data_IF_059790613132
#
_entry.id   IF_059790613132
#
_cell.length_a   1.000
_cell.length_b   1.000
_cell.length_c   1.000
_cell.angle_alpha   90.00
_cell.angle_beta   90.00
_cell.angle_gamma   90.00
#
_symmetry.space_group_name_H-M   'P 1'
#
loop_
_entity.id
_entity.type
_entity.pdbx_description
1 polymer ?
#
# COMPACT_ATOMS: atom_id res chain seq x y z
N UNK A 1 46.59 68.46 42.69
CA UNK A 1 45.25 68.34 43.42
C UNK A 1 44.40 69.50 42.25
N UNK A 2 44.18 68.96 41.27
CA UNK A 2 43.02 69.41 40.44
C UNK A 2 41.74 68.98 40.14
N UNK A 3 40.48 69.17 39.88
CA UNK A 3 39.05 68.66 40.18
C UNK A 3 38.47 67.97 39.00
N UNK A 4 37.66 67.01 39.58
CA UNK A 4 36.81 66.23 38.69
C UNK A 4 36.02 66.77 37.87
N UNK A 5 35.64 66.57 36.68
CA UNK A 5 34.43 66.53 35.60
C UNK A 5 33.79 64.91 35.19
N UNK A 6 32.99 64.81 36.32
CA UNK A 6 31.52 63.43 35.52
C UNK A 6 30.98 64.19 34.87
N UNK A 7 30.91 63.53 33.66
CA UNK A 7 29.87 63.48 32.58
C UNK A 7 29.12 61.91 32.36
N UNK A 8 27.95 62.54 32.99
CA UNK A 8 26.76 61.45 32.83
C UNK A 8 26.28 61.37 31.22
N UNK A 9 26.12 59.95 30.86
CA UNK A 9 25.74 59.53 29.61
C UNK A 9 24.48 59.01 29.57
N UNK A 10 23.42 59.29 29.68
CA UNK A 10 22.19 58.62 29.75
C UNK A 10 21.76 57.84 28.20
N UNK A 11 21.66 57.07 27.73
CA UNK A 11 21.41 56.04 26.82
C UNK A 11 20.18 55.25 26.85
N UNK A 12 18.87 56.46 26.56
CA UNK A 12 17.80 55.78 26.49
C UNK A 12 17.55 54.64 25.57
N UNK A 13 17.53 53.28 25.74
CA UNK A 13 17.59 52.05 24.86
C UNK A 13 16.26 51.65 24.44
N UNK A 14 15.71 52.12 23.25
CA UNK A 14 14.74 51.60 22.41
C UNK A 14 15.12 50.56 22.05
N UNK A 15 13.49 49.42 22.63
CA UNK A 15 13.63 48.24 22.63
C UNK A 15 12.76 47.52 21.46
N UNK A 16 13.08 47.44 20.00
CA UNK A 16 12.06 47.24 19.10
C UNK A 16 11.73 45.76 19.23
N UNK A 17 10.47 45.81 20.01
CA UNK A 17 9.80 44.28 19.74
C UNK A 17 9.66 43.72 18.14
N UNK A 18 10.09 42.85 17.43
CA UNK A 18 9.96 42.57 16.23
C UNK A 18 9.55 41.20 16.90
N UNK A 19 7.77 41.57 16.08
CA UNK A 19 6.70 40.45 16.25
C UNK A 19 6.86 39.59 14.98
N UNK A 20 7.68 38.78 14.65
CA UNK A 20 7.15 37.57 13.44
C UNK A 20 5.95 36.90 13.88
N UNK A 21 5.28 37.17 13.11
CA UNK A 21 4.15 36.75 13.37
C UNK A 21 4.02 35.17 12.13
N UNK A 22 4.32 34.31 12.55
CA UNK A 22 4.29 32.83 11.98
C UNK A 22 2.99 32.67 12.11
N UNK A 23 2.68 32.91 10.81
CA UNK A 23 1.44 32.84 9.90
C UNK A 23 1.19 30.66 9.61
N UNK A 24 0.84 30.51 11.33
CA UNK A 24 0.14 28.86 11.49
C UNK A 24 -1.06 28.92 10.50
N UNK A 25 -0.58 27.81 9.36
CA UNK A 25 -1.20 27.84 8.58
C UNK A 25 -1.78 26.45 9.24
N UNK A 26 -2.66 26.15 9.84
CA UNK A 26 -3.70 25.55 10.35
C UNK A 26 -4.40 24.47 9.30
N UNK A 27 -3.40 23.32 8.65
CA UNK A 27 -4.25 22.12 8.02
C UNK A 27 -5.05 21.49 8.66
N UNK A 28 -6.33 21.78 9.19
CA UNK A 28 -7.25 20.76 9.75
C UNK A 28 -7.61 20.02 8.84
N UNK A 29 -6.58 18.85 8.58
CA UNK A 29 -7.44 17.76 8.06
C UNK A 29 -8.02 16.91 8.86
N UNK A 30 -9.91 17.21 8.07
CA UNK A 30 -10.70 16.60 8.78
C UNK A 30 -10.58 14.87 9.02
N UNK A 31 -9.54 14.50 8.18
CA UNK A 31 -9.75 13.06 7.48
C UNK A 31 -8.42 12.15 8.71
N UNK A 32 -8.30 11.64 9.10
CA UNK A 32 -7.32 10.77 9.95
C UNK A 32 -6.36 10.12 8.71
N UNK A 33 -4.90 10.94 8.56
CA UNK A 33 -3.91 10.46 8.07
C UNK A 33 -2.96 9.44 8.49
N UNK A 34 -2.90 8.13 7.30
CA UNK A 34 -1.44 6.92 8.03
C UNK A 34 -0.65 7.07 6.86
N UNK A 35 0.18 6.24 7.30
CA UNK A 35 1.38 5.78 6.55
C UNK A 35 1.60 4.03 7.20
N UNK A 36 2.12 3.63 5.88
CA UNK A 36 2.55 2.41 6.09
C UNK A 36 4.35 2.00 5.60
N UNK A 37 5.34 1.78 6.07
CA UNK A 37 7.00 1.39 5.59
C UNK A 37 7.21 0.28 5.51
N UNK A 38 7.58 -0.53 4.19
CA UNK A 38 7.16 -1.41 3.19
C UNK A 38 8.96 -1.43 2.99
N UNK A 39 9.72 -2.56 2.94
CA UNK A 39 11.06 -2.94 2.67
C UNK A 39 11.00 -3.78 1.50
N UNK A 40 11.68 -3.11 0.14
CA UNK A 40 11.54 -3.48 -0.83
C UNK A 40 12.89 -4.37 -0.93
N UNK A 41 12.72 -5.72 -1.33
CA UNK A 41 13.71 -6.64 -1.82
C UNK A 41 14.86 -6.36 -2.52
N UNK A 42 16.10 -6.18 -2.60
CA UNK A 42 17.20 -6.05 -3.36
C UNK A 42 17.29 -6.64 -4.44
N UNK A 43 17.74 -6.21 -5.65
CA UNK A 43 18.53 -6.78 -6.70
C UNK A 43 17.49 -6.97 -7.55
N UNK A 44 16.46 -6.73 -8.04
CA UNK A 44 15.43 -7.63 -8.81
C UNK A 44 14.33 -8.42 -7.74
N UNK A 45 14.66 -8.52 -7.07
CA UNK A 45 14.26 -8.81 -5.99
C UNK A 45 12.15 -8.46 -5.85
N UNK A 46 11.23 -8.92 -5.85
CA UNK A 46 9.67 -8.80 -5.95
C UNK A 46 9.41 -8.52 -4.52
N UNK A 47 8.52 -7.62 -4.00
CA UNK A 47 7.97 -7.20 -2.87
C UNK A 47 6.34 -7.16 -3.20
N UNK A 48 5.61 -7.62 -2.57
CA UNK A 48 4.22 -7.46 -3.06
C UNK A 48 3.27 -6.56 -1.84
N UNK A 49 2.71 -5.77 -2.82
CA UNK A 49 2.21 -4.42 -2.00
C UNK A 49 0.53 -4.52 -1.75
N UNK A 50 0.14 -3.90 -0.97
CA UNK A 50 -1.33 -3.44 -0.99
C UNK A 50 -1.27 -2.09 -0.91
N UNK A 51 -2.41 -1.75 -0.95
CA UNK A 51 -3.32 -0.27 -0.65
C UNK A 51 -4.14 -0.15 0.10
N UNK A 52 -4.08 0.28 1.09
CA UNK A 52 -5.02 0.51 2.33
C UNK A 52 -5.50 1.88 2.97
N UNK A 53 -4.90 2.70 1.98
CA UNK A 53 -5.10 3.55 2.31
C UNK A 53 -5.76 4.69 1.30
N UNK A 54 -6.77 5.43 1.19
CA UNK A 54 -7.18 6.72 -0.03
C UNK A 54 -5.75 7.36 0.07
N UNK A 55 -5.25 7.26 -1.42
CA UNK A 55 -3.89 8.72 -1.68
C UNK A 55 -4.79 9.42 -1.88
N UNK A 56 -4.10 10.64 -1.67
CA UNK A 56 -4.29 11.85 -1.82
C UNK A 56 -4.22 12.46 -3.27
N UNK A 57 -3.24 12.00 -3.98
CA UNK A 57 -3.57 11.88 -5.54
C UNK A 57 -3.36 10.20 -5.81
N UNK A 58 -4.16 9.39 -6.33
CA UNK A 58 -4.26 7.85 -6.60
C UNK A 58 -3.16 7.29 -7.42
N UNK A 59 -2.87 8.32 -8.18
CA UNK A 59 -1.91 7.57 -9.33
C UNK A 59 -0.46 7.10 -8.74
N UNK A 60 0.06 6.23 -9.52
CA UNK A 60 1.17 5.72 -9.51
C UNK A 60 2.36 6.78 -8.62
N UNK A 61 2.20 8.16 -9.58
CA UNK A 61 3.31 9.20 -9.00
C UNK A 61 2.79 10.15 -7.52
N UNK A 62 1.50 9.91 -7.58
CA UNK A 62 1.53 10.29 -6.63
C UNK A 62 1.10 9.54 -5.24
N UNK A 63 1.35 8.19 -5.52
CA UNK A 63 1.49 7.48 -4.35
C UNK A 63 2.71 6.93 -4.06
N UNK A 64 4.05 6.45 -5.19
CA UNK A 64 4.97 6.43 -4.53
C UNK A 64 6.34 7.28 -4.99
N UNK A 65 5.79 8.64 -5.16
CA UNK A 65 6.95 9.91 -5.12
C UNK A 65 8.22 9.44 -5.87
N UNK A 66 8.72 10.39 -5.56
CA UNK A 66 10.33 9.59 -6.12
C UNK A 66 11.05 8.56 -5.20
N UNK A 67 10.47 7.65 -4.33
CA UNK A 67 10.80 6.85 -3.62
C UNK A 67 11.81 5.53 -4.35
N UNK A 68 11.14 5.63 -5.85
CA UNK A 68 12.06 4.71 -6.56
C UNK A 68 13.31 4.58 -7.40
N UNK A 69 13.80 4.13 -7.18
CA UNK A 69 15.24 4.28 -8.04
C UNK A 69 14.37 4.44 -10.31
N UNK A 70 14.37 5.56 -10.25
CA UNK A 70 14.33 5.57 -11.79
C UNK A 70 15.71 5.82 -12.84
N UNK A 71 15.26 5.41 -14.21
CA UNK A 71 16.13 5.09 -15.14
C UNK A 71 15.89 5.64 -16.50
N UNK A 72 16.99 6.24 -17.38
CA UNK A 72 16.57 5.92 -18.62
C UNK A 72 16.22 4.73 -19.52
N UNK A 73 16.70 3.16 -18.48
CA UNK A 73 16.06 2.71 -19.45
C UNK A 73 15.38 1.38 -18.33
N UNK A 74 14.35 1.00 -18.77
CA UNK A 74 13.50 -0.02 -18.04
C UNK A 74 14.10 -0.85 -17.19
N UNK A 75 15.34 -1.79 -17.69
CA UNK A 75 15.58 -2.81 -17.09
C UNK A 75 16.71 -2.13 -15.51
N UNK A 76 16.84 -1.01 -15.70
CA UNK A 76 17.56 0.05 -14.40
C UNK A 76 16.88 0.68 -13.49
N UNK A 77 15.31 0.32 -13.94
CA UNK A 77 14.69 1.39 -12.75
C UNK A 77 13.96 0.31 -11.90
N UNK A 78 13.28 0.68 -11.02
CA UNK A 78 12.19 -0.45 -10.51
C UNK A 78 11.40 -0.58 -11.12
N UNK A 79 10.14 -1.49 -10.80
CA UNK A 79 8.92 -1.88 -12.04
C UNK A 79 7.86 -2.15 -10.75
N UNK A 80 6.95 -1.52 -11.43
CA UNK A 80 5.39 -1.62 -10.33
C UNK A 80 4.70 -2.30 -11.51
N UNK A 81 4.01 -3.47 -11.06
CA UNK A 81 3.56 -4.54 -11.42
C UNK A 81 2.15 -4.75 -11.35
N UNK A 82 0.93 -4.62 -12.06
CA UNK A 82 -0.27 -4.05 -11.26
C UNK A 82 -1.43 -5.42 -12.26
N UNK A 83 -1.47 -6.38 -11.94
CA UNK A 83 -2.39 -7.58 -12.63
C UNK A 83 -3.77 -7.09 -13.21
N UNK A 84 -3.75 -7.28 -14.71
CA UNK A 84 -4.91 -7.29 -15.35
C UNK A 84 -6.07 -8.29 -15.14
N UNK A 85 -6.85 -8.41 -14.37
CA UNK A 85 -7.70 -9.53 -14.03
C UNK A 85 -8.56 -9.74 -15.58
N UNK A 86 -8.98 -9.13 -16.64
CA UNK A 86 -9.42 -8.75 -17.95
C UNK A 86 -8.63 -9.62 -18.87
N UNK A 87 -7.26 -9.41 -19.24
CA UNK A 87 -6.28 -9.81 -19.83
C UNK A 87 -5.72 -10.68 -19.69
N UNK A 88 -5.63 -11.56 -18.07
CA UNK A 88 -4.92 -12.38 -17.03
C UNK A 88 -3.07 -11.97 -17.50
N UNK A 89 -2.71 -10.98 -17.55
CA UNK A 89 -1.60 -10.56 -17.66
C UNK A 89 -1.58 -9.62 -16.84
N UNK A 90 -0.19 -8.91 -16.68
CA UNK A 90 0.46 -7.58 -15.87
C UNK A 90 0.82 -6.55 -17.22
N UNK A 91 -0.04 -5.04 -16.07
CA UNK A 91 0.76 -4.12 -16.95
C UNK A 91 2.09 -3.81 -16.21
N UNK A 92 2.86 -3.32 -16.74
CA UNK A 92 4.01 -3.20 -16.53
C UNK A 92 4.26 -1.36 -16.45
N UNK A 93 5.45 -0.35 -15.07
CA UNK A 93 5.65 0.44 -15.06
C UNK A 93 6.12 0.92 -14.57
N UNK A 94 7.56 2.04 -15.12
CA UNK A 94 8.65 2.23 -14.67
C UNK A 94 8.83 3.57 -14.66
N UNK A 95 9.55 3.85 -13.43
CA UNK A 95 10.06 5.73 -13.68
C UNK A 95 11.23 6.13 -14.06
N UNK A 96 10.98 7.26 -14.60
CA UNK A 96 12.28 7.97 -15.62
C UNK A 96 12.83 8.81 -14.36
N UNK A 97 13.68 9.50 -14.92
CA UNK A 97 14.42 10.70 -14.47
C UNK A 97 13.64 12.11 -14.17
N UNK A 98 12.86 12.16 -15.04
CA UNK A 98 11.67 13.14 -14.69
C UNK A 98 10.73 12.95 -13.94
N UNK A 99 10.36 11.62 -12.93
CA UNK A 99 9.91 11.47 -11.75
C UNK A 99 8.27 11.03 -12.39
N UNK A 100 8.28 11.03 -13.87
CA UNK A 100 7.16 10.47 -14.48
C UNK A 100 7.23 8.74 -14.72
N UNK A 101 5.57 7.97 -14.73
CA UNK A 101 5.46 6.34 -14.56
C UNK A 101 5.18 6.20 -16.41
N UNK A 102 6.02 5.50 -16.86
CA UNK A 102 5.90 5.00 -18.50
C UNK A 102 5.67 3.50 -18.46
N UNK A 103 4.78 3.38 -19.50
CA UNK A 103 4.23 2.06 -19.88
C UNK A 103 5.85 1.18 -20.05
N UNK A 104 6.19 -0.04 -19.51
CA UNK A 104 7.51 -0.84 -19.73
C UNK A 104 7.45 -1.25 -20.79
N UNK A 105 6.56 -1.40 -21.54
CA UNK A 105 6.83 -1.94 -23.13
C UNK A 105 6.67 -1.07 -24.01
N UNK A 106 6.16 0.66 -23.57
CA UNK A 106 6.23 1.49 -24.67
C UNK A 106 7.04 2.51 -23.53
N UNK A 107 8.71 2.48 -23.29
CA UNK A 107 9.06 3.53 -22.50
C UNK A 107 9.51 4.85 -23.15
N UNK A 108 9.40 4.62 -24.58
CA UNK A 108 9.99 5.81 -25.60
C UNK A 108 8.60 6.90 -25.53
N UNK A 109 7.45 5.90 -24.98
CA UNK A 109 6.10 7.01 -24.97
C UNK A 109 5.50 7.92 -24.19
N UNK A 110 4.31 8.21 -24.46
CA UNK A 110 4.07 9.23 -23.29
C UNK A 110 3.71 8.63 -21.50
N UNK A 111 3.68 9.82 -21.04
CA UNK A 111 3.37 9.04 -19.25
C UNK A 111 2.21 8.66 -19.35
N UNK A 112 2.01 7.60 -18.40
CA UNK A 112 0.76 6.87 -18.06
C UNK A 112 0.06 7.16 -16.72
N UNK A 113 0.91 6.85 -15.87
CA UNK A 113 0.11 7.19 -13.93
C UNK A 113 -0.92 6.35 -14.56
N UNK A 114 -1.09 4.95 -14.21
CA UNK A 114 -2.40 4.85 -13.58
C UNK A 114 -2.70 5.01 -11.78
N UNK A 115 -3.94 4.84 -11.78
CA UNK A 115 -4.58 4.94 -10.38
C UNK A 115 -3.92 3.40 -9.80
N UNK A 116 -3.92 3.68 -8.56
CA UNK A 116 -3.96 2.72 -7.39
C UNK A 116 -5.32 3.07 -6.19
N UNK A 117 -6.29 1.94 -6.13
CA UNK A 117 -7.36 2.47 -5.37
C UNK A 117 -7.24 1.31 -4.23
N UNK A 118 -7.30 2.08 -2.81
CA UNK A 118 -7.46 0.88 -1.42
C UNK A 118 -8.18 0.32 -1.95
N UNK A 119 -7.67 -1.36 -1.37
CA UNK A 119 -8.34 -2.72 -1.75
C UNK A 119 -7.32 -3.53 -2.76
N UNK A 120 -6.50 -3.03 -3.47
CA UNK A 120 -5.72 -3.29 -4.61
C UNK A 120 -4.32 -3.84 -4.52
N UNK A 121 -3.95 -5.21 -4.72
CA UNK A 121 -2.95 -5.28 -4.52
C UNK A 121 -2.08 -4.87 -5.61
N UNK A 122 -0.54 -4.85 -5.63
CA UNK A 122 0.59 -4.71 -7.21
C UNK A 122 1.85 -5.76 -6.32
N UNK A 123 3.09 -5.79 -7.12
CA UNK A 123 4.14 -6.17 -6.76
C UNK A 123 4.71 -4.76 -7.36
N UNK A 124 6.10 -4.51 -6.34
CA UNK A 124 7.40 -3.67 -6.91
C UNK A 124 8.79 -4.77 -7.42
N UNK A 125 9.60 -4.96 -8.28
CA UNK A 125 10.34 -5.31 -8.35
C UNK A 125 11.16 -4.18 -8.76
N UNK A 126 12.83 -4.48 -7.42
CA UNK A 126 13.53 -3.40 -7.18
C UNK A 126 14.68 -3.94 -8.77
N UNK A 127 14.81 -2.59 -8.77
CA UNK A 127 16.12 -2.60 -10.22
C UNK A 127 17.50 -3.43 -9.37
N UNK A 128 17.83 -4.21 -10.72
CA UNK A 128 18.95 -4.74 -10.05
C UNK A 128 20.27 -4.06 -9.52
N UNK A 129 20.38 -2.30 -9.76
CA UNK A 129 21.42 -2.06 -8.79
C UNK A 129 21.13 -1.16 -7.68
N UNK A 130 19.66 -2.00 -7.31
CA UNK A 130 19.62 -1.79 -5.65
C UNK A 130 20.29 -2.84 -4.79
N UNK A 131 21.44 -2.51 -4.25
CA UNK A 131 21.82 -3.43 -3.93
C UNK A 131 21.85 -4.28 -2.03
N UNK A 132 20.66 -3.13 -1.60
CA UNK A 132 20.21 -3.68 -0.64
C UNK A 132 19.09 -3.85 -0.30
N UNK A 133 18.27 -4.24 0.29
CA UNK A 133 17.06 -3.79 0.61
C UNK A 133 16.45 -2.28 1.32
N UNK A 134 15.83 -1.53 0.56
CA UNK A 134 15.07 -0.10 0.82
C UNK A 134 13.69 0.13 1.38
N UNK A 135 13.49 1.22 1.82
CA UNK A 135 12.55 1.17 2.30
C UNK A 135 11.71 2.01 1.69
N UNK A 136 9.97 1.98 1.10
CA UNK A 136 9.28 2.95 0.54
C UNK A 136 8.36 3.06 1.63
N UNK A 137 7.46 4.36 1.59
CA UNK A 137 6.21 4.93 2.23
C UNK A 137 5.34 4.86 2.04
N UNK A 138 4.18 4.12 1.81
CA UNK A 138 3.11 4.27 1.54
C UNK A 138 2.08 5.42 2.46
N UNK A 139 1.54 6.49 2.08
CA UNK A 139 0.60 7.22 3.08
C UNK A 139 -1.06 7.67 1.83
N UNK A 140 -1.52 8.00 3.14
CA UNK A 140 -2.67 8.48 2.63
C UNK A 140 -3.81 8.55 3.86
N UNK A 141 -5.02 8.99 3.25
CA UNK A 141 -6.39 8.97 4.14
C UNK A 141 -6.75 7.74 4.79
N UNK A 142 -6.87 7.51 5.86
CA UNK A 142 -7.80 6.31 6.40
C UNK A 142 -9.14 6.44 5.57
N UNK A 143 -9.23 4.98 5.04
CA UNK A 143 -10.64 4.86 4.04
C UNK A 143 -11.98 5.38 5.41
N UNK A 144 -12.92 6.47 5.10
CA UNK A 144 -13.82 6.76 6.00
C UNK A 144 -15.13 6.31 5.92
N UNK A 145 -15.03 5.54 5.21
CA UNK A 145 -16.33 4.78 4.55
C UNK A 145 -17.01 3.14 5.64
N UNK A 146 -17.86 3.40 5.99
CA UNK A 146 -18.37 2.08 7.23
C UNK A 146 -18.41 0.65 6.38
N UNK A 147 -17.97 0.52 5.15
CA UNK A 147 -17.80 -0.60 4.39
C UNK A 147 -17.66 -0.50 3.22
N UNK A 148 -16.53 -1.30 2.55
CA UNK A 148 -16.34 -1.25 1.05
C UNK A 148 -16.17 -2.97 0.35
N UNK A 149 -17.11 -1.98 -0.53
CA UNK A 149 -17.53 -3.53 -1.53
C UNK A 149 -16.61 -3.67 -2.88
N UNK A 150 -15.78 -4.93 -2.99
CA UNK A 150 -14.89 -5.37 -4.38
C UNK A 150 -15.42 -6.70 -5.24
N UNK A 151 -15.59 -5.77 -5.88
CA UNK A 151 -15.68 -7.07 -7.32
C UNK A 151 -14.97 -7.91 -7.07
N UNK A 152 -15.46 -9.47 -6.85
CA UNK A 152 -14.26 -10.02 -7.58
C UNK A 152 -15.21 -11.25 -8.76
N UNK A 153 -13.85 -11.20 -9.54
CA UNK A 153 -14.19 -12.31 -11.10
C UNK A 153 -13.83 -13.56 -10.66
N UNK A 154 -14.36 -14.22 -11.18
CA UNK A 154 -13.73 -15.71 -11.53
C UNK A 154 -11.82 -15.79 -12.22
N UNK A 155 -11.08 -16.79 -11.69
CA UNK A 155 -9.60 -16.62 -11.34
C UNK A 155 -8.71 -15.88 -11.06
N UNK A 156 -7.64 -15.51 -11.15
CA UNK A 156 -6.31 -14.70 -10.62
C UNK A 156 -6.63 -13.52 -10.60
N UNK A 157 -6.28 -13.14 -9.10
CA UNK A 157 -6.32 -11.33 -8.82
C UNK A 157 -5.75 -11.11 -7.99
N UNK A 158 -4.88 -9.72 -7.76
CA UNK A 158 -4.38 -9.29 -6.08
C UNK A 158 -5.09 -8.58 -6.14
N UNK A 159 -5.44 -8.90 -4.47
CA UNK A 159 -6.27 -7.60 -3.55
C UNK A 159 -5.66 -7.18 -2.49
N UNK A 160 -5.97 -6.78 -2.00
CA UNK A 160 -5.18 -6.03 -0.11
C UNK A 160 -7.26 -6.06 0.47
N UNK A 161 -7.01 -5.75 2.05
CA UNK A 161 -7.57 -5.09 2.68
C UNK A 161 -7.67 -3.86 2.67
N UNK A 162 -8.86 -3.76 2.40
CA UNK A 162 -9.22 -2.20 1.80
C UNK A 162 -9.01 -1.18 3.60
N UNK A 163 -9.34 -1.51 4.56
CA UNK A 163 -8.84 -0.45 5.60
C UNK A 163 -7.85 -0.36 5.94
N UNK A 164 -7.19 0.07 6.99
CA UNK A 164 -5.83 0.77 7.43
C UNK A 164 -5.34 -0.13 8.54
N UNK A 165 -5.82 -1.29 8.40
CA UNK A 165 -4.83 -2.23 9.27
C UNK A 165 -4.61 -3.47 9.01
N UNK A 166 -4.12 -4.48 9.91
CA UNK A 166 -4.04 -5.48 9.52
C UNK A 166 -5.09 -6.72 9.80
N UNK A 167 -5.10 -8.12 9.23
CA UNK A 167 -6.46 -8.53 9.37
C UNK A 167 -6.32 -10.22 9.56
N UNK A 168 -7.09 -10.95 10.27
CA UNK A 168 -6.27 -12.40 10.63
C UNK A 168 -7.16 -12.69 9.40
N UNK A 169 -6.88 -13.68 8.72
CA UNK A 169 -7.25 -14.67 7.39
C UNK A 169 -9.01 -15.07 7.50
N UNK A 170 -8.94 -15.50 8.93
CA UNK A 170 -10.37 -16.05 9.45
C UNK A 170 -11.63 -14.89 9.49
N UNK A 171 -11.22 -13.80 9.86
CA UNK A 171 -11.82 -12.37 9.88
C UNK A 171 -12.46 -12.26 8.67
N UNK A 172 -11.91 -12.17 7.32
CA UNK A 172 -12.35 -11.79 6.12
C UNK A 172 -13.64 -12.51 5.67
N UNK A 173 -14.39 -11.58 5.61
CA UNK A 173 -16.03 -11.73 5.26
C UNK A 173 -16.14 -13.05 4.15
N UNK A 174 -14.96 -13.10 3.77
CA UNK A 174 -15.32 -13.85 2.65
C UNK A 174 -16.17 -15.38 2.27
N UNK A 175 -16.42 -15.67 3.03
CA UNK A 175 -17.45 -17.10 3.26
C UNK A 175 -18.70 -16.84 3.19
N UNK A 176 -18.93 -15.40 4.14
CA UNK A 176 -20.92 -14.64 3.80
C UNK A 176 -20.89 -14.05 2.41
N UNK A 177 -19.84 -13.51 1.72
CA UNK A 177 -19.84 -12.84 0.81
C UNK A 177 -20.28 -13.94 -0.97
N UNK A 178 -20.24 -15.17 -0.43
CA UNK A 178 -19.99 -16.24 -1.25
C UNK A 178 -19.17 -16.49 -2.54
N UNK A 179 -17.69 -16.48 -1.33
CA UNK A 179 -16.97 -17.67 -1.98
C UNK A 179 -16.84 -18.63 -1.83
N UNK A 180 -16.42 -19.50 -2.67
CA UNK A 180 -16.59 -21.12 -3.18
C UNK A 180 -16.14 -22.03 -1.92
N UNK A 181 -16.41 -22.38 -1.08
CA UNK A 181 -15.72 -23.66 -0.31
C UNK A 181 -15.81 -24.64 -1.26
N UNK A 182 -15.06 -25.95 -0.70
CA UNK A 182 -15.22 -27.31 -1.02
C UNK A 182 -14.40 -28.40 -0.05
N UNK A 183 -14.93 -28.93 0.11
CA UNK A 183 -14.10 -30.45 0.90
C UNK A 183 -12.75 -30.80 -0.07
N UNK A 184 -12.49 -30.28 -1.01
CA UNK A 184 -11.55 -30.84 -1.43
C UNK A 184 -10.64 -29.23 -1.51
N UNK A 185 -9.33 -29.11 -1.67
CA UNK A 185 -8.84 -27.55 -1.53
C UNK A 185 -8.47 -27.03 -3.01
N UNK A 186 -8.63 -27.89 -4.22
CA UNK A 186 -8.28 -27.35 -5.86
C UNK A 186 -9.98 -27.29 -6.21
N UNK A 187 -11.02 -27.40 -5.40
CA UNK A 187 -12.49 -27.00 -5.87
C UNK A 187 -12.49 -25.82 -4.83
N UNK A 188 -12.13 -25.26 -3.48
CA UNK A 188 -12.65 -24.07 -3.17
C UNK A 188 -11.24 -23.11 -3.57
N UNK A 189 -11.78 -21.37 -3.11
CA UNK A 189 -11.39 -20.30 -3.41
C UNK A 189 -10.32 -20.39 -2.64
N UNK A 190 -9.17 -19.62 -3.27
CA UNK A 190 -7.80 -19.86 -2.46
C UNK A 190 -7.22 -18.39 -2.08
N UNK A 191 -6.57 -18.01 -1.35
CA UNK A 191 -6.08 -17.18 -1.44
C UNK A 191 -4.50 -17.60 -0.89
N UNK A 192 -3.49 -16.63 -1.75
CA UNK A 192 -2.25 -16.93 -1.70
C UNK A 192 -1.68 -15.66 -1.12
N UNK A 193 -0.53 -15.91 0.18
CA UNK A 193 -0.24 -14.75 0.85
C UNK A 193 1.44 -14.96 0.59
N UNK A 194 2.13 -13.89 -0.03
CA UNK A 194 3.88 -13.99 -0.15
C UNK A 194 4.78 -13.88 1.07
N UNK A 195 4.94 -14.41 1.74
CA UNK A 195 6.14 -14.31 2.83
C UNK A 195 7.68 -15.26 2.85
N UNK A 196 8.69 -14.36 2.96
CA UNK A 196 9.86 -15.13 3.17
C UNK A 196 10.29 -15.96 1.90
N UNK A 197 9.95 -15.48 0.73
CA UNK A 197 10.72 -15.91 -0.56
C UNK A 197 9.54 -16.90 -0.77
N UNK A 198 8.40 -17.22 -0.62
CA UNK A 198 7.49 -18.04 -0.67
C UNK A 198 5.79 -17.73 -0.71
N UNK A 199 5.35 -18.68 -1.38
CA UNK A 199 3.30 -18.31 -1.18
C UNK A 199 3.50 -19.72 -0.07
N UNK A 200 2.64 -19.31 0.87
CA UNK A 200 1.44 -20.15 1.60
C UNK A 200 -0.01 -19.59 0.93
N UNK A 201 -0.55 -20.99 1.15
CA UNK A 201 -1.96 -20.89 0.30
C UNK A 201 -2.70 -21.67 1.02
N UNK A 202 -3.74 -20.97 1.38
CA UNK A 202 -5.51 -21.45 1.99
C UNK A 202 -5.79 -21.31 0.91
N UNK A 203 -7.39 -21.95 1.46
CA UNK A 203 -8.52 -22.56 0.76
C UNK A 203 -9.69 -22.56 1.78
N UNK A 204 -10.72 -22.37 1.22
CA UNK A 204 -11.89 -22.26 1.96
C UNK A 204 -12.82 -23.47 2.18
N UNK A 205 -12.91 -24.13 3.00
CA UNK A 205 -13.25 -25.85 3.37
C UNK A 205 -14.89 -25.63 3.75
N UNK A 206 -15.62 -26.77 3.09
CA UNK A 206 -16.77 -26.20 3.89
C UNK A 206 -17.42 -26.83 4.86
N UNK A 207 -16.59 -27.64 5.42
CA UNK A 207 -17.14 -28.03 7.06
C UNK A 207 -17.09 -27.03 7.92
N UNK A 208 -16.38 -26.09 7.91
CA UNK A 208 -16.12 -25.36 8.80
C UNK A 208 -16.35 -23.61 8.44
N UNK A 209 -16.50 -23.57 7.05
CA UNK A 209 -16.48 -22.28 6.22
C UNK A 209 -15.31 -21.06 6.75
N UNK A 210 -14.11 -22.10 7.00
CA UNK A 210 -12.58 -21.15 7.36
C UNK A 210 -11.92 -21.58 6.82
N UNK A 211 -10.78 -20.70 6.57
CA UNK A 211 -9.28 -21.06 5.47
C UNK A 211 -8.80 -21.94 6.14
N UNK A 212 -8.04 -22.92 5.16
CA UNK A 212 -7.25 -23.82 5.49
C UNK A 212 -6.28 -23.98 4.88
N UNK A 213 -4.61 -23.95 5.40
CA UNK A 213 -3.69 -23.87 4.47
C UNK A 213 -3.45 -25.56 3.72
N UNK A 214 -3.27 -25.20 2.27
CA UNK A 214 -3.57 -26.41 1.72
C UNK A 214 -2.40 -27.47 1.64
N UNK A 215 -1.17 -27.30 2.40
CA UNK A 215 -0.37 -28.22 3.12
C UNK A 215 -0.87 -29.24 3.87
N UNK A 216 -2.17 -28.87 4.98
CA UNK A 216 -2.53 -29.08 5.92
C UNK A 216 -4.08 -29.02 5.89
N UNK A 217 -4.79 -29.26 4.70
CA UNK A 217 -6.32 -28.85 4.47
C UNK A 217 -7.17 -29.51 5.51
N UNK A 218 -6.92 -30.68 5.63
CA UNK A 218 -7.28 -31.81 7.18
C UNK A 218 -7.14 -31.01 8.34
N UNK A 219 -6.18 -30.34 8.61
CA UNK A 219 -5.79 -29.86 10.20
C UNK A 219 -6.87 -28.61 10.54
N UNK A 220 -6.40 -27.65 11.65
CA UNK A 220 -6.92 -26.77 12.52
C UNK A 220 -7.30 -25.52 11.43
N UNK A 221 -7.93 -24.30 11.15
CA UNK A 221 -7.73 -23.62 11.27
C UNK A 221 -6.47 -22.36 11.17
N UNK A 222 -5.59 -21.88 10.36
CA UNK A 222 -4.62 -21.49 11.29
C UNK A 222 -4.44 -20.37 11.32
N UNK A 223 -4.12 -19.31 12.62
CA UNK A 223 -4.57 -17.56 13.00
C UNK A 223 -3.48 -16.95 12.17
N UNK A 224 -3.92 -16.94 10.43
CA UNK A 224 -2.88 -16.00 9.31
C UNK A 224 -2.82 -14.80 9.81
N UNK A 225 -1.94 -13.88 10.36
CA UNK A 225 -2.21 -12.01 10.07
C UNK A 225 -1.86 -12.06 9.10
N UNK A 226 -2.39 -10.97 7.61
CA UNK A 226 -1.89 -10.56 6.64
C UNK A 226 -1.86 -9.04 6.94
N UNK A 227 -0.54 -8.55 7.23
CA UNK A 227 -0.15 -7.48 7.97
C UNK A 227 -0.62 -6.16 7.25
N UNK A 228 -0.58 -4.83 7.79
CA UNK A 228 -0.50 -3.97 6.83
C UNK A 228 0.00 -3.82 6.10
N UNK A 229 -0.34 -3.37 4.60
CA UNK A 229 0.92 -2.69 3.33
C UNK A 229 0.69 -4.27 2.79
N UNK A 230 -0.22 -5.36 3.07
CA UNK A 230 0.77 -6.62 2.42
C UNK A 230 -0.54 -6.74 1.32
N UNK A 231 -0.59 -7.04 0.39
CA UNK A 231 -1.32 -7.51 -1.04
C UNK A 231 -1.39 -9.05 -1.00
N UNK A 232 -2.63 -10.08 -1.20
CA UNK A 232 -2.37 -11.34 -1.40
C UNK A 232 -3.17 -11.61 -3.05
N UNK A 233 -2.69 -13.02 -3.29
CA UNK A 233 -3.27 -13.42 -4.44
C UNK A 233 -4.83 -14.04 -4.04
N UNK A 234 -5.92 -13.62 -4.63
CA UNK A 234 -7.40 -14.12 -4.85
C UNK A 234 -7.42 -15.25 -6.17
N UNK A 235 -7.54 -16.65 -5.86
CA UNK A 235 -8.39 -17.41 -6.95
C UNK A 235 -10.15 -17.88 -6.83
N UNK A 236 -10.41 -16.59 -7.35
CA UNK A 236 -11.79 -17.29 -7.22
C UNK A 236 -12.34 -18.54 -8.05
N UNK A 237 -13.67 -19.62 -8.05
CA UNK A 237 -13.86 -20.09 -9.01
C UNK A 237 -15.62 -20.07 -9.17
N UNK A 238 -16.10 -18.80 -8.82
CA UNK A 238 -17.01 -17.78 -9.08
C UNK A 238 -17.18 -16.51 -8.78
N UNK A 239 -17.56 -15.45 -9.33
CA UNK A 239 -17.55 -14.46 -9.49
C UNK A 239 -18.93 -14.14 -7.92
N UNK A 240 -18.26 -12.98 -6.96
CA UNK A 240 -19.38 -11.93 -6.01
C UNK A 240 -18.73 -11.10 -5.86
N UNK A 241 -19.13 -10.48 -4.57
CA UNK A 241 -19.08 -9.34 -4.20
C UNK A 241 -18.54 -9.28 -2.71
N UNK A 242 -17.13 -8.89 -2.84
CA UNK A 242 -16.92 -8.89 -1.20
C UNK A 242 -16.74 -7.79 -0.32
N UNK A 243 -17.29 -7.81 0.89
CA UNK A 243 -17.99 -6.53 1.78
C UNK A 243 -17.13 -6.70 2.75
N UNK A 244 -16.13 -5.58 3.17
CA UNK A 244 -15.58 -5.93 4.29
C UNK A 244 -16.29 -4.39 5.08
N UNK A 245 -16.07 -4.73 6.49
CA UNK A 245 -16.43 -3.71 7.31
C UNK A 245 -15.76 -2.99 7.89
N UNK A 246 -15.14 -1.26 8.05
CA UNK A 246 -14.13 -0.79 8.98
C UNK A 246 -14.34 -0.84 10.24
N UNK A 247 -13.42 -1.13 10.85
CA UNK A 247 -12.93 -1.78 11.91
C UNK A 247 -13.06 -0.35 13.04
N UNK A 248 -12.17 0.45 12.34
CA UNK A 248 -12.33 1.95 13.04
C UNK A 248 -13.65 2.77 12.86
N UNK A 249 -15.04 2.51 12.39
CA UNK A 249 -15.97 2.77 12.36
C UNK A 249 -16.62 3.14 13.51
N UNK A 250 -16.42 4.62 14.36
CA UNK A 250 -16.89 4.78 15.60
C UNK A 250 -18.34 5.05 15.51
N UNK A 251 -19.01 4.04 16.28
CA UNK A 251 -20.78 4.08 16.36
C UNK A 251 -20.81 5.12 16.84
#
# INVERSE_FOLDING_TARGET
MKRAVLTMLVVAGVVAMAYDAVAQQEVTSVNVVGFRKIDLAPSNGFTQVGMQFDAFDPTLQGVLSTQLIASTKVGGADQVYIWDTASSTYKRYAMKPDNLFYDANDFGGAPTNPPLHSGEGFWIRSAPTAPTSRQIVIAGEAVPDPAITNAIVTGFQMKAFPFSCEVNLQDLDFANDGATSSSKSGGADQIYVWENGAYSIYALKTSTMQWHDISDFGGPAPSKVIPLGQGFWYVAKAPFAWSETNRYSIK
#
